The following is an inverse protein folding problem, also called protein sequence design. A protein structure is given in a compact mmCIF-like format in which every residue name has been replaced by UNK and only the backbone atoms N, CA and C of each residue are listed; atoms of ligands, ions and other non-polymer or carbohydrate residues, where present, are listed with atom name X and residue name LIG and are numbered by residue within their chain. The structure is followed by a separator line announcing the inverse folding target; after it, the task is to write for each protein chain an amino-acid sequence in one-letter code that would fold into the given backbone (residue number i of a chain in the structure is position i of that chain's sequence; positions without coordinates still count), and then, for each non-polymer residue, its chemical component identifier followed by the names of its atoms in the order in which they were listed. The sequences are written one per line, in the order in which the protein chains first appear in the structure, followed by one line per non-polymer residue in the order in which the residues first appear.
data_IF_870184069073
#
_entry.id   IF_870184069073
#
_cell.length_a   1.000
_cell.length_b   1.000
_cell.length_c   1.000
_cell.angle_alpha   90.00
_cell.angle_beta   90.00
_cell.angle_gamma   90.00
#
_symmetry.space_group_name_H-M   'P 1'
#
loop_
_entity.id
_entity.type
_entity.pdbx_description
1 polymer ?
#
# COMPACT_ATOMS: atom_id res chain seq x y z
N UNK A 1 15.61 3.67 19.79
CA UNK A 1 15.97 4.59 19.38
C UNK A 1 14.26 5.16 19.23
N UNK A 2 13.93 6.69 20.26
CA UNK A 2 12.69 6.75 20.05
C UNK A 2 12.49 7.91 18.59
N UNK A 3 11.70 7.92 17.22
CA UNK A 3 11.61 8.04 16.16
C UNK A 3 11.28 9.83 16.55
N UNK A 4 12.43 10.02 15.26
CA UNK A 4 12.62 11.91 15.12
C UNK A 4 11.77 12.04 14.68
N UNK A 5 10.87 12.87 14.87
CA UNK A 5 9.69 13.98 14.45
C UNK A 5 9.88 14.09 13.43
N UNK A 6 9.15 13.92 12.19
CA UNK A 6 9.63 14.01 10.87
C UNK A 6 10.18 15.53 10.50
N UNK A 7 11.26 16.11 9.80
CA UNK A 7 11.97 17.34 10.15
C UNK A 7 11.42 18.05 8.89
N UNK A 8 11.43 19.82 9.81
CA UNK A 8 10.39 20.81 8.66
C UNK A 8 10.01 20.48 7.19
N UNK A 9 11.36 20.00 6.41
CA UNK A 9 10.84 19.66 5.01
C UNK A 9 10.28 18.83 4.65
N UNK A 10 10.35 17.43 5.62
CA UNK A 10 9.55 16.56 4.90
C UNK A 10 8.05 16.89 5.53
N UNK A 11 7.23 17.22 6.72
CA UNK A 11 6.59 17.91 6.97
C UNK A 11 5.85 18.88 5.90
N UNK A 12 6.62 19.69 5.39
CA UNK A 12 6.42 20.42 3.92
C UNK A 12 6.08 19.73 2.87
N UNK A 13 7.01 18.74 2.74
CA UNK A 13 6.80 17.80 1.11
C UNK A 13 5.45 17.21 1.25
N UNK A 14 5.14 16.68 2.75
CA UNK A 14 3.85 16.07 2.81
C UNK A 14 2.52 17.12 2.81
N UNK A 15 2.77 17.83 3.30
CA UNK A 15 1.96 18.97 3.20
C UNK A 15 1.76 19.67 1.77
N UNK A 16 2.54 19.61 1.06
CA UNK A 16 2.67 20.09 -0.36
C UNK A 16 1.79 18.99 -0.97
N UNK A 17 1.82 17.61 -0.88
CA UNK A 17 1.51 16.58 -1.53
C UNK A 17 0.12 16.16 -1.09
N UNK A 18 -0.58 15.99 0.29
CA UNK A 18 -1.53 16.38 0.79
C UNK A 18 -2.34 17.05 -0.46
N UNK A 19 -1.95 18.85 -0.27
CA UNK A 19 -2.87 19.50 -0.85
C UNK A 19 -3.45 19.05 -2.53
N UNK A 20 -1.94 18.91 -3.47
CA UNK A 20 -2.47 17.95 -4.60
C UNK A 20 -3.55 17.45 -4.87
N UNK A 21 -3.38 15.88 -3.67
CA UNK A 21 -4.38 15.39 -3.92
C UNK A 21 -5.53 15.67 -3.87
N UNK A 22 -6.29 16.77 -2.54
CA UNK A 22 -6.99 16.94 -1.97
C UNK A 22 -7.88 17.83 -3.48
N UNK A 23 -6.75 18.97 -3.91
CA UNK A 23 -7.37 19.86 -5.17
C UNK A 23 -7.25 18.63 -6.44
N UNK A 24 -7.16 17.76 -6.46
CA UNK A 24 -7.62 16.85 -7.80
C UNK A 24 -8.51 16.22 -7.56
N UNK A 25 -8.93 15.70 -6.10
CA UNK A 25 -10.31 15.26 -6.00
C UNK A 25 -11.29 16.12 -5.30
N UNK A 26 -10.96 17.21 -5.13
CA UNK A 26 -12.32 18.19 -5.07
C UNK A 26 -12.40 18.64 -6.55
N UNK A 27 -11.57 18.98 -7.48
CA UNK A 27 -12.16 18.86 -8.78
C UNK A 27 -13.19 18.01 -9.78
N UNK A 28 -12.28 16.69 -9.25
CA UNK A 28 -12.90 15.19 -9.79
C UNK A 28 -14.45 15.40 -9.22
N UNK A 29 -14.84 15.58 -8.26
CA UNK A 29 -16.03 15.62 -7.82
C UNK A 29 -17.00 17.14 -8.12
N UNK A 30 -16.64 17.88 -7.52
CA UNK A 30 -17.29 19.00 -8.35
C UNK A 30 -17.61 19.43 -9.98
N UNK A 31 -16.68 19.02 -10.59
CA UNK A 31 -16.48 19.45 -12.31
C UNK A 31 -16.60 18.11 -13.05
N UNK A 32 -16.13 16.82 -12.45
CA UNK A 32 -15.80 15.64 -12.99
C UNK A 32 -14.63 15.56 -13.43
N UNK A 33 -14.45 14.09 -14.07
CA UNK A 33 -12.34 14.14 -14.34
C UNK A 33 -12.52 14.69 -14.56
N UNK A 34 -13.02 14.97 -16.45
CA UNK A 34 -12.48 16.27 -17.03
C UNK A 34 -11.84 16.84 -17.22
N UNK A 35 -12.35 17.98 -15.81
CA UNK A 35 -12.32 18.93 -15.77
C UNK A 35 -10.80 19.26 -14.84
N UNK A 36 -10.46 17.62 -14.46
CA UNK A 36 -8.94 17.46 -14.12
C UNK A 36 -7.74 17.69 -14.43
N UNK A 37 -7.19 18.36 -14.43
CA UNK A 37 -5.83 19.38 -15.16
C UNK A 37 -5.18 19.35 -14.37
N UNK A 38 -3.70 19.63 -14.49
CA UNK A 38 -2.15 19.62 -13.80
C UNK A 38 -2.34 21.25 -13.70
N UNK A 39 -2.47 21.98 -14.75
CA UNK A 39 -3.06 23.39 -14.31
C UNK A 39 -3.76 23.55 -13.62
N UNK A 40 -5.23 23.31 -13.44
CA UNK A 40 -6.00 23.39 -12.69
C UNK A 40 -5.79 22.82 -11.06
N UNK A 41 -5.49 22.03 -11.09
CA UNK A 41 -4.60 21.57 -10.17
C UNK A 41 -3.72 21.67 -9.25
N UNK A 42 -2.32 22.68 -9.95
CA UNK A 42 -1.65 23.42 -9.33
C UNK A 42 -2.19 24.82 -8.88
N UNK A 43 -3.59 25.72 -9.44
CA UNK A 43 -3.59 26.59 -9.44
C UNK A 43 -4.17 26.41 -7.91
N UNK A 44 -5.22 25.14 -7.88
CA UNK A 44 -5.74 25.23 -6.49
C UNK A 44 -4.95 24.67 -5.39
N UNK A 45 -3.47 24.35 -5.67
CA UNK A 45 -2.95 23.47 -4.64
C UNK A 45 -1.65 25.04 -4.73
N UNK A 46 -1.77 25.90 -4.91
CA UNK A 46 -1.07 27.24 -5.20
C UNK A 46 0.72 26.46 -5.39
N UNK A 47 0.74 25.63 -6.30
CA UNK A 47 2.00 25.38 -6.59
C UNK A 47 2.48 25.04 -8.19
N UNK A 48 3.13 24.88 -8.65
CA UNK A 48 3.99 24.93 -10.26
C UNK A 48 3.62 23.67 -10.39
N UNK A 49 3.30 23.67 -11.68
CA UNK A 49 3.51 22.72 -12.74
C UNK A 49 4.70 21.85 -12.64
N UNK A 50 5.56 22.23 -12.16
CA UNK A 50 6.79 21.83 -12.25
C UNK A 50 7.09 21.55 -10.54
N UNK A 51 6.23 21.68 -10.09
CA UNK A 51 6.20 21.58 -8.11
C UNK A 51 5.16 20.35 -8.52
N UNK A 52 3.98 19.92 -9.13
CA UNK A 52 3.37 19.24 -9.40
C UNK A 52 4.07 17.73 -9.84
N UNK A 53 4.76 17.85 -11.05
CA UNK A 53 5.35 16.86 -11.36
C UNK A 53 6.28 16.29 -10.51
N UNK A 54 7.27 17.02 -9.31
CA UNK A 54 8.28 16.58 -8.33
C UNK A 54 7.49 15.63 -7.68
N UNK A 55 6.08 15.73 -7.65
CA UNK A 55 5.23 14.61 -6.73
C UNK A 55 4.24 13.71 -7.23
N UNK A 56 3.52 13.88 -8.21
CA UNK A 56 3.12 12.86 -8.92
C UNK A 56 2.88 12.60 -10.60
N UNK A 57 3.27 11.90 -11.27
CA UNK A 57 3.57 11.53 -12.58
C UNK A 57 2.50 12.30 -13.63
N UNK A 58 1.11 11.78 -12.99
CA UNK A 58 -0.05 12.39 -13.62
C UNK A 58 -0.89 13.04 -12.93
N UNK A 59 -1.82 13.05 -13.40
CA UNK A 59 -3.49 13.36 -12.48
C UNK A 59 -3.79 12.38 -11.98
N UNK A 60 -4.31 11.09 -12.66
CA UNK A 60 -4.31 9.94 -12.13
C UNK A 60 -3.89 9.45 -10.88
N UNK A 61 -2.77 9.52 -10.83
CA UNK A 61 -1.63 8.94 -9.65
C UNK A 61 -2.05 10.28 -8.87
N UNK A 62 -2.33 11.80 -8.82
CA UNK A 62 -2.94 12.55 -8.07
C UNK A 62 -3.98 12.05 -7.02
N UNK A 63 -4.98 11.86 -7.86
CA UNK A 63 -6.34 10.90 -8.09
C UNK A 63 -6.68 9.97 -6.87
N UNK A 64 -5.97 9.45 -7.29
CA UNK A 64 -5.94 7.44 -6.69
C UNK A 64 -4.66 7.25 -5.33
N UNK A 65 -3.66 7.81 -5.54
CA UNK A 65 -2.37 7.84 -5.20
C UNK A 65 -1.18 7.29 -5.62
N UNK A 66 -0.51 6.79 -4.87
CA UNK A 66 0.50 5.85 -5.27
C UNK A 66 0.18 4.41 -5.66
N UNK A 67 0.46 3.70 -6.42
CA UNK A 67 0.54 2.42 -6.49
C UNK A 67 1.15 1.77 -5.90
N UNK A 68 0.28 0.94 -5.18
CA UNK A 68 0.81 -0.29 -4.28
C UNK A 68 2.36 -1.08 -4.79
N UNK A 69 3.50 -0.59 -4.41
CA UNK A 69 4.79 -1.68 -4.75
C UNK A 69 5.24 -2.46 -3.34
N UNK A 70 6.19 -3.32 -3.73
CA UNK A 70 7.34 -4.05 -3.00
C UNK A 70 7.90 -3.16 -2.54
N UNK A 71 8.92 -2.92 -1.21
CA UNK A 71 10.05 -1.93 -1.23
C UNK A 71 11.17 -2.90 -2.06
N UNK A 72 11.79 -2.13 -2.79
CA UNK A 72 13.43 -2.65 -3.81
C UNK A 72 14.34 -2.90 -2.24
N UNK A 73 15.27 -3.53 -2.91
CA UNK A 73 16.50 -3.70 -1.72
C UNK A 73 16.66 -3.89 -0.39
N UNK A 74 17.20 -3.78 0.99
CA UNK A 74 17.47 -4.89 1.63
C UNK A 74 16.40 -5.13 2.60
N UNK A 75 15.03 -4.74 2.73
CA UNK A 75 13.52 -5.39 3.33
C UNK A 75 13.35 -6.44 2.58
N UNK A 76 12.89 -6.60 0.83
CA UNK A 76 12.80 -7.67 0.55
C UNK A 76 14.29 -8.38 0.39
N UNK A 77 15.49 -7.95 0.29
CA UNK A 77 16.75 -9.43 0.03
C UNK A 77 16.77 -9.67 1.63
N UNK A 78 16.23 -9.61 2.91
CA UNK A 78 15.73 -9.76 4.42
C UNK A 78 15.24 -10.95 4.05
N UNK A 79 13.59 -10.80 3.58
CA UNK A 79 12.36 -11.22 3.48
C UNK A 79 12.63 -12.53 2.88
N UNK A 80 12.93 -12.30 1.18
CA UNK A 80 13.37 -13.75 0.56
C UNK A 80 14.66 -14.71 1.41
N UNK A 81 15.73 -13.81 1.86
CA UNK A 81 16.81 -14.56 2.40
C UNK A 81 15.94 -15.43 3.96
N UNK A 82 15.19 -15.56 4.29
CA UNK A 82 14.32 -15.94 5.42
C UNK A 82 14.06 -15.57 6.89
N UNK A 83 14.76 -13.94 6.65
CA UNK A 83 14.36 -12.93 7.72
C UNK A 83 12.98 -12.22 7.68
N UNK A 84 12.89 -11.55 8.86
CA UNK A 84 13.79 -11.10 10.23
C UNK A 84 13.87 -11.95 10.86
N UNK A 85 12.24 -13.16 11.00
CA UNK A 85 12.66 -13.92 12.45
C UNK A 85 12.20 -15.59 12.00
N UNK A 86 12.05 -15.64 10.49
CA UNK A 86 11.87 -16.94 9.60
C UNK A 86 10.87 -17.22 9.89
N UNK A 87 9.47 -16.92 10.60
CA UNK A 87 8.32 -17.46 10.56
C UNK A 87 7.20 -16.40 8.83
N UNK A 88 7.27 -17.31 7.84
CA UNK A 88 6.71 -16.77 6.67
C UNK A 88 5.48 -15.92 6.85
N UNK A 89 4.77 -15.41 7.76
CA UNK A 89 4.06 -14.52 7.95
C UNK A 89 3.94 -13.18 8.31
N UNK A 90 4.90 -13.14 9.48
CA UNK A 90 5.16 -12.28 10.33
C UNK A 90 6.37 -11.63 9.33
N UNK A 91 6.97 -11.96 8.94
CA UNK A 91 7.86 -11.45 8.08
C UNK A 91 7.31 -10.65 6.79
N UNK A 92 6.40 -11.48 6.19
CA UNK A 92 5.64 -10.73 4.94
C UNK A 92 5.03 -9.78 5.75
N UNK A 93 4.26 -9.22 6.93
CA UNK A 93 3.71 -8.32 7.42
C UNK A 93 5.07 -7.31 7.99
N UNK A 94 6.21 -7.49 7.78
CA UNK A 94 7.38 -6.55 8.26
C UNK A 94 7.36 -6.21 7.15
N UNK A 95 7.84 -6.76 5.56
CA UNK A 95 7.98 -6.57 4.10
C UNK A 95 7.04 -5.46 3.35
N UNK A 96 5.30 -5.82 3.97
CA UNK A 96 4.28 -5.26 3.40
C UNK A 96 3.87 -3.76 4.26
N UNK A 97 4.47 -3.69 5.35
CA UNK A 97 4.80 -2.54 6.33
C UNK A 97 4.96 -1.91 5.87
N UNK A 98 6.58 -1.78 4.89
CA UNK A 98 7.56 -0.91 4.59
C UNK A 98 6.48 -0.36 2.97
N UNK A 99 6.14 -1.64 2.42
CA UNK A 99 5.44 -0.75 1.55
C UNK A 99 4.32 0.05 1.91
N UNK A 100 3.65 -0.27 3.00
CA UNK A 100 2.50 0.90 3.21
C UNK A 100 2.68 2.21 4.15
N UNK A 101 4.40 2.61 4.05
CA UNK A 101 4.30 3.95 4.72
C UNK A 101 4.06 5.14 4.37
N UNK A 102 3.91 5.41 2.72
CA UNK A 102 3.26 6.27 2.13
C UNK A 102 1.67 6.08 1.81
N UNK A 103 0.88 4.81 2.38
CA UNK A 103 -0.49 4.76 2.68
C UNK A 103 -1.12 5.77 3.37
N UNK A 104 -0.20 5.81 4.51
CA UNK A 104 -0.54 6.47 6.10
C UNK A 104 -0.80 7.91 5.99
N UNK A 105 -0.66 8.90 5.14
CA UNK A 105 -0.73 9.63 4.39
C UNK A 105 -1.80 9.97 3.94
N UNK A 106 -2.86 9.30 3.83
CA UNK A 106 -3.76 9.81 2.77
C UNK A 106 -5.23 9.31 3.44
N UNK A 107 -5.10 9.12 4.91
CA UNK A 107 -6.73 8.88 5.60
C UNK A 107 -7.50 9.68 5.45
N UNK A 108 -7.50 10.82 5.50
CA UNK A 108 -8.39 11.99 5.39
C UNK A 108 -8.75 12.34 3.70
N UNK A 109 -8.55 11.47 2.88
CA UNK A 109 -9.35 11.42 1.20
C UNK A 109 -9.39 10.15 0.67
N UNK A 110 -9.92 9.24 2.21
CA UNK A 110 -10.35 7.83 1.51
C UNK A 110 -11.85 8.27 0.96
N UNK A 111 -12.73 8.58 1.61
CA UNK A 111 -14.38 9.23 1.85
C UNK A 111 -14.54 9.74 -0.09
N UNK A 112 -13.32 10.94 -0.41
CA UNK A 112 -13.31 11.63 -1.65
C UNK A 112 -12.80 10.76 -2.62
N UNK A 113 -12.12 9.77 -2.57
CA UNK A 113 -11.47 9.08 -3.53
C UNK A 113 -12.46 8.05 -4.06
N UNK A 114 -12.95 7.49 -2.83
CA UNK A 114 -13.85 5.82 -3.01
C UNK A 114 -15.33 6.82 -3.95
N UNK A 115 -15.23 7.60 -3.19
CA UNK A 115 -16.63 8.83 -4.29
C UNK A 115 -16.27 8.88 -5.92
N UNK A 116 -15.14 9.31 -6.13
CA UNK A 116 -14.36 9.85 -7.13
C UNK A 116 -14.27 8.37 -7.91
N UNK A 117 -13.84 6.94 -6.98
CA UNK A 117 -13.78 6.06 -7.72
C UNK A 117 -15.08 4.91 -8.43
N UNK A 118 -16.14 5.69 -7.62
CA UNK A 118 -17.55 5.15 -8.00
C UNK A 118 -18.14 5.95 -9.28
N UNK A 119 -18.06 6.93 -9.26
CA UNK A 119 -18.58 7.78 -10.25
C UNK A 119 -17.77 7.47 -11.67
N UNK A 120 -16.60 7.22 -11.74
CA UNK A 120 -15.62 6.77 -12.66
C UNK A 120 -14.94 5.67 -12.87
N UNK A 121 -15.68 4.66 -13.58
CA UNK A 121 -15.31 3.48 -13.86
C UNK A 121 -13.94 2.87 -14.50
N UNK A 122 -13.39 3.81 -15.60
CA UNK A 122 -11.79 3.85 -15.83
C UNK A 122 -11.02 3.84 -14.63
N UNK A 123 -10.80 5.15 -13.90
CA UNK A 123 -10.29 5.05 -12.77
C UNK A 123 -10.02 3.65 -11.63
N UNK A 124 -11.69 3.16 -11.60
CA UNK A 124 -12.07 1.84 -10.81
C UNK A 124 -10.74 0.63 -11.66
N UNK A 125 -11.22 0.48 -13.08
CA UNK A 125 -10.21 -0.46 -14.26
C UNK A 125 -8.70 -0.47 -13.77
N UNK A 126 -7.97 0.78 -13.87
CA UNK A 126 -6.99 1.43 -13.38
C UNK A 126 -6.27 0.45 -11.89
N UNK A 127 -7.33 1.23 -10.83
CA UNK A 127 -7.17 0.25 -9.60
C UNK A 127 -7.23 -0.93 -9.80
N UNK A 128 -8.01 -1.35 -10.11
CA UNK A 128 -8.13 -2.74 -10.11
C UNK A 128 -6.61 -3.67 -10.86
N UNK A 129 -6.59 -3.38 -11.93
CA UNK A 129 -5.14 -3.69 -12.13
C UNK A 129 -4.10 -3.55 -11.59
N UNK A 130 -3.69 -2.58 -10.90
CA UNK A 130 -2.49 -2.17 -9.97
C UNK A 130 -2.62 -3.17 -8.30
N UNK A 131 -3.49 -3.27 -8.42
CA UNK A 131 -3.73 -4.01 -6.98
C UNK A 131 -3.77 -5.74 -7.36
N UNK A 132 -3.69 -5.89 -8.90
CA UNK A 132 -3.71 -7.12 -9.24
C UNK A 132 -2.16 -7.06 -9.50
N UNK A 133 -1.58 -6.24 -10.14
CA UNK A 133 0.26 -6.06 -10.17
C UNK A 133 0.62 -6.62 -8.94
N UNK A 134 0.30 -5.80 -7.91
CA UNK A 134 0.91 -5.82 -6.49
C UNK A 134 0.46 -7.16 -5.77
N UNK A 135 -0.38 -7.68 -5.87
CA UNK A 135 -0.43 -9.51 -5.67
C UNK A 135 0.00 -10.32 -6.20
N UNK A 136 0.52 -9.49 -7.82
CA UNK A 136 1.35 -10.83 -8.14
C UNK A 136 3.14 -10.61 -8.03
N UNK A 137 3.20 -9.46 -7.31
CA UNK A 137 4.69 -9.23 -7.30
C UNK A 137 4.59 -10.03 -5.45
N UNK A 138 3.74 -9.75 -4.29
CA UNK A 138 3.61 -10.59 -3.72
C UNK A 138 3.86 -11.62 -3.74
N UNK A 139 2.83 -12.59 -4.78
CA UNK A 139 3.56 -13.84 -4.92
C UNK A 139 4.62 -14.39 -5.62
N UNK A 140 5.34 -13.66 -6.20
CA UNK A 140 6.64 -13.89 -6.56
C UNK A 140 7.43 -13.56 -5.50
N UNK A 141 7.90 -13.00 -4.56
CA UNK A 141 8.27 -12.71 -3.33
C UNK A 141 8.00 -13.77 -2.72
N UNK A 142 6.93 -14.40 -2.09
CA UNK A 142 6.82 -15.62 -1.59
C UNK A 142 7.59 -16.64 -2.21
N UNK A 143 6.91 -17.27 -3.34
CA UNK A 143 7.39 -17.82 -4.40
C UNK A 143 9.13 -18.49 -4.30
N UNK A 144 10.05 -16.96 -4.12
CA UNK A 144 11.42 -16.52 -4.02
C UNK A 144 11.91 -17.29 -3.13
N UNK A 145 11.16 -16.92 -1.69
CA UNK A 145 11.22 -17.39 -0.40
C UNK A 145 11.08 -18.97 0.01
N UNK A 146 10.03 -19.03 -0.82
CA UNK A 146 9.94 -20.76 -0.60
C UNK A 146 10.76 -21.66 -1.01
N UNK A 147 11.00 -21.39 -2.60
CA UNK A 147 11.86 -21.98 -3.57
C UNK A 147 13.66 -22.30 -2.96
N UNK A 148 13.70 -21.28 -1.70
CA UNK A 148 15.23 -21.59 -0.81
C UNK A 148 15.04 -22.75 -0.27
N UNK A 149 13.95 -23.88 0.68
CA UNK A 149 13.90 -24.24 1.40
C UNK A 149 13.87 -26.06 0.54
N UNK A 150 14.16 -27.00 0.78
CA UNK A 150 13.50 -28.64 0.70
C UNK A 150 12.45 -28.73 0.05
N UNK A 151 11.67 -28.35 1.08
CA UNK A 151 10.23 -28.45 0.83
C UNK A 151 9.30 -28.76 -0.36
N UNK A 152 9.30 -27.94 -1.39
CA UNK A 152 8.99 -28.22 -2.78
C UNK A 152 10.11 -28.49 -3.58
N UNK A 153 11.44 -29.47 -2.99
CA UNK A 153 12.03 -29.68 -4.19
C UNK A 153 11.76 -30.70 -4.87
N UNK A 154 11.63 -30.07 -6.83
CA UNK A 154 10.94 -30.98 -7.56
C UNK A 154 9.93 -30.74 -7.70
N UNK A 155 8.37 -29.98 -6.80
CA UNK A 155 7.45 -29.79 -7.12
C UNK A 155 7.41 -28.12 -7.25
N UNK A 156 7.27 -27.50 -8.53
CA UNK A 156 7.03 -26.27 -8.92
C UNK A 156 5.53 -25.59 -9.26
N UNK A 157 4.72 -26.92 -9.12
CA UNK A 157 3.57 -26.33 -8.87
C UNK A 157 2.32 -26.48 -7.87
N UNK A 158 3.06 -27.14 -6.82
CA UNK A 158 3.40 -27.05 -5.38
C UNK A 158 3.43 -25.85 -4.72
N UNK A 159 4.49 -24.95 -4.73
CA UNK A 159 5.47 -24.15 -4.67
C UNK A 159 4.58 -22.70 -5.28
N UNK A 160 4.04 -22.55 -6.63
CA UNK A 160 3.33 -21.96 -6.89
C UNK A 160 2.00 -21.72 -6.01
N UNK A 161 1.10 -22.89 -6.00
CA UNK A 161 0.01 -23.28 -5.24
C UNK A 161 0.01 -22.36 -3.69
N UNK A 162 1.20 -23.00 -3.21
CA UNK A 162 1.34 -22.19 -1.75
C UNK A 162 1.62 -21.16 -1.57
N UNK A 163 2.53 -20.31 -2.56
CA UNK A 163 3.36 -18.69 -2.63
C UNK A 163 1.51 -18.24 -3.10
N UNK A 164 0.74 -18.46 -3.72
CA UNK A 164 -0.56 -17.96 -3.94
C UNK A 164 -1.46 -17.74 -2.86
N UNK A 165 -1.59 -18.95 -2.20
CA UNK A 165 -2.68 -19.05 -0.95
C UNK A 165 -1.92 -18.14 0.40
N UNK A 166 -0.44 -17.72 0.35
CA UNK A 166 -0.20 -17.07 1.22
C UNK A 166 -0.41 -15.73 1.02
N UNK A 167 -0.41 -15.75 -0.49
CA UNK A 167 -0.56 -13.91 -0.78
C UNK A 167 -1.90 -13.40 -0.89
N UNK A 168 -2.55 -14.26 -0.92
CA UNK A 168 -4.12 -14.00 -0.84
C UNK A 168 -4.51 -13.90 0.88
N UNK A 169 -3.95 -14.52 1.53
CA UNK A 169 -4.28 -14.36 3.24
C UNK A 169 -3.77 -13.51 3.50
N UNK A 170 -2.21 -12.83 3.46
CA UNK A 170 -1.59 -11.92 3.40
C UNK A 170 -2.38 -10.26 3.43
N UNK A 171 -3.06 -10.30 1.61
CA UNK A 171 -3.93 -9.33 1.24
C UNK A 171 -5.20 -9.30 1.83
N UNK A 172 -5.47 -10.37 2.48
CA UNK A 172 -6.96 -9.95 3.09
C UNK A 172 -6.29 -9.66 4.54
N UNK A 173 -5.54 -9.81 5.15
CA UNK A 173 -4.94 -9.45 6.62
C UNK A 173 -4.57 -7.85 6.24
N UNK A 174 -3.53 -7.47 5.25
CA UNK A 174 -3.59 -6.17 5.16
C UNK A 174 -5.12 -5.33 4.43
N UNK A 175 -5.99 -5.54 4.16
CA UNK A 175 -7.43 -5.26 3.95
C UNK A 175 -7.76 -4.57 5.65
N UNK A 176 -7.99 -6.23 6.07
CA UNK A 176 -7.84 -6.22 7.94
C UNK A 176 -7.22 -5.00 8.42
N UNK A 177 -6.75 -4.90 8.41
CA UNK A 177 -5.38 -3.82 8.90
C UNK A 177 -5.86 -2.20 8.64
N UNK A 178 -6.29 -2.13 7.37
CA UNK A 178 -6.39 -1.10 6.71
C UNK A 178 -8.42 -0.65 7.23
N UNK A 179 -9.47 -1.52 7.16
CA UNK A 179 -10.36 -1.56 7.46
C UNK A 179 -10.27 -1.03 8.88
N UNK A 180 -9.62 -1.43 9.90
CA UNK A 180 -9.23 -1.56 11.51
C UNK A 180 -8.77 0.17 11.38
N UNK A 181 -7.73 0.32 10.77
CA UNK A 181 -7.07 1.94 11.19
C UNK A 181 -8.00 2.67 10.46
N UNK A 182 -8.28 2.24 9.05
CA UNK A 182 -9.83 3.20 8.74
C UNK A 182 -10.72 3.81 10.06
N UNK A 183 -11.09 2.73 10.69
CA UNK A 183 -12.75 3.16 11.57
C UNK A 183 -12.17 3.69 13.01
N UNK A 184 -10.31 3.01 13.16
CA UNK A 184 -9.88 4.19 14.28
C UNK A 184 -9.69 5.20 14.70
N UNK A 185 -9.68 5.76 16.45
CA UNK A 185 -9.31 7.39 16.28
C UNK A 185 -7.74 7.69 15.48
N UNK A 186 -8.09 9.22 15.88
CA UNK A 186 -6.55 9.61 15.24
C UNK A 186 -5.60 9.50 15.39
N UNK A 187 -4.73 8.64 16.13
CA UNK A 187 -4.29 8.31 16.82
C UNK A 187 -3.41 7.26 16.92
N UNK A 188 -4.17 6.18 15.77
CA UNK A 188 -3.75 4.89 15.33
C UNK A 188 -2.90 4.83 14.09
N UNK A 189 -1.68 4.59 14.43
CA UNK A 189 -0.81 3.83 13.14
C UNK A 189 -1.32 3.01 12.46
N UNK A 190 -1.25 2.75 11.06
CA UNK A 190 -1.48 1.77 10.19
C UNK A 190 -0.44 0.73 10.25
N UNK A 191 0.73 0.75 10.65
CA UNK A 191 1.55 -0.02 10.65
C UNK A 191 1.14 -0.63 11.89
N UNK A 192 0.69 -0.27 13.39
CA UNK A 192 0.44 -1.09 13.99
C UNK A 192 -0.43 -2.23 14.07
N UNK A 193 -1.57 -1.29 13.22
CA UNK A 193 -2.69 -2.27 12.68
C UNK A 193 -2.00 -3.60 11.95
N UNK A 194 -0.92 -3.29 11.29
CA UNK A 194 -0.71 -4.34 10.29
C UNK A 194 -0.27 -5.25 11.03
N UNK A 195 1.06 -4.82 12.23
CA UNK A 195 1.80 -6.12 12.87
C UNK A 195 0.64 -6.50 13.57
N UNK A 196 -0.29 -5.89 14.39
CA UNK A 196 -1.20 -6.69 14.97
C UNK A 196 -2.51 -7.56 14.12
N UNK A 197 -2.73 -7.41 13.31
CA UNK A 197 -3.60 -8.20 11.86
C UNK A 197 -2.78 -9.31 11.82
N UNK A 198 -1.67 -8.94 11.16
CA UNK A 198 -0.29 -10.56 11.06
C UNK A 198 -0.01 -11.04 11.75
N UNK A 199 -0.02 -10.70 13.57
CA UNK A 199 0.42 -11.17 14.51
C UNK A 199 -1.14 -12.44 14.90
N UNK A 200 -2.04 -11.74 15.09
CA UNK A 200 -3.45 -12.50 15.04
C UNK A 200 -3.64 -13.60 13.82
N UNK A 201 -3.38 -13.21 12.60
CA UNK A 201 -3.41 -14.40 11.66
C UNK A 201 -2.36 -15.61 12.06
N UNK A 202 -0.95 -15.61 12.54
CA UNK A 202 0.04 -16.19 12.74
C UNK A 202 -0.86 -16.99 14.32
N UNK A 203 -0.75 -16.48 15.33
CA UNK A 203 -1.83 -17.19 16.26
C UNK A 203 -3.18 -18.09 15.83
N UNK A 204 -4.03 -17.30 15.23
CA UNK A 204 -5.31 -18.12 14.93
C UNK A 204 -4.31 -19.31 13.80
N UNK A 205 -3.66 -19.37 12.77
CA UNK A 205 -3.41 -20.82 12.50
C UNK A 205 -2.59 -21.63 13.53
N UNK A 206 -1.88 -20.85 14.31
CA UNK A 206 -0.76 -22.16 14.95
C UNK A 206 -2.09 -22.94 15.58
N UNK A 207 -3.47 -22.12 16.38
CA UNK A 207 -4.13 -22.49 17.61
C UNK A 207 -5.07 -23.57 16.81
N UNK A 208 -5.48 -23.66 15.47
CA UNK A 208 -6.25 -24.38 14.68
C UNK A 208 -6.11 -25.74 14.38
N UNK A 209 -4.84 -25.82 14.78
CA UNK A 209 -4.28 -27.58 13.94
C UNK A 209 -3.58 -28.65 14.95
N UNK A 210 -4.20 -28.37 16.47
CA UNK A 210 -4.40 -28.82 17.63
C UNK A 210 -5.43 -29.66 17.57
#
# INVERSE_FOLDING_TARGET
MPDAAPGLRERKRLATRLAIQQAALRIAIDHGLGAVTVDEISRRADVSPRTFFNYFANKEQAILGEDPTLPDGPAFDAFVGGGPDGDLLADLGVLLVHSTQELIEERGLIEERQQVLRANPELFSRRMASMKEFQAAIERAVEQRLARGDEFAGDPVGLRRHARLVSMVALATLRHAWWEWSEAGAESHLVDELQRSFAELGALVSRSFV
#
